data_IF_718403407897
#
_entry.id   IF_718403407897
#
_cell.length_a   1.000
_cell.length_b   1.000
_cell.length_c   1.000
_cell.angle_alpha   90.00
_cell.angle_beta   90.00
_cell.angle_gamma   90.00
#
_symmetry.space_group_name_H-M   'P 1'
#
loop_
_entity.id
_entity.type
_entity.pdbx_description
1 polymer ?
#
# COMPACT_ATOMS: atom_id res chain seq x y z
N UNK A 1 6.43 -4.87 -9.36
CA UNK A 1 5.11 -4.27 -9.79
C UNK A 1 4.70 -2.87 -8.41
N UNK A 2 3.74 -2.09 -9.22
CA UNK A 2 3.03 -1.28 -8.46
C UNK A 2 1.79 -1.63 -8.06
N UNK A 3 0.91 -1.54 -7.19
CA UNK A 3 -0.88 -2.42 -7.33
C UNK A 3 -1.49 -1.03 -6.18
N UNK A 4 -2.17 -0.46 -7.05
CA UNK A 4 -3.62 -0.12 -6.18
C UNK A 4 -4.59 -1.05 -5.43
N UNK A 5 -4.68 -0.56 -3.83
CA UNK A 5 -5.74 -1.10 -3.04
C UNK A 5 -6.32 -0.14 -2.83
N UNK A 6 -7.70 -0.02 -3.44
CA UNK A 6 -8.43 1.34 -2.75
C UNK A 6 -9.44 1.21 -1.65
N UNK A 7 -9.65 -0.22 -0.85
CA UNK A 7 -10.56 0.17 0.02
C UNK A 7 -9.46 -0.58 1.21
N UNK A 8 -8.16 -0.63 0.93
CA UNK A 8 -6.90 -0.86 1.80
C UNK A 8 -6.54 0.06 2.86
N UNK A 9 -6.22 -0.24 4.30
CA UNK A 9 -5.72 0.83 5.14
C UNK A 9 -4.42 1.49 4.84
N UNK A 10 -4.37 2.51 4.45
CA UNK A 10 -2.84 2.86 4.68
C UNK A 10 -2.43 3.81 6.10
N UNK A 11 -1.04 4.22 6.03
CA UNK A 11 -0.56 4.30 7.40
C UNK A 11 -0.94 5.78 8.07
N UNK A 12 -1.97 6.82 7.52
CA UNK A 12 -2.78 7.91 7.69
C UNK A 12 -3.13 7.12 8.73
N UNK A 13 -2.79 8.19 10.31
CA UNK A 13 -3.66 7.53 11.15
C UNK A 13 -5.39 8.32 11.29
N UNK A 14 -6.07 8.20 11.76
CA UNK A 14 -7.46 9.07 11.84
C UNK A 14 -8.21 8.49 10.72
N UNK A 15 -7.77 8.21 8.90
CA UNK A 15 -8.49 7.14 7.97
C UNK A 15 -9.01 5.73 8.72
N UNK A 16 -9.89 5.55 7.56
CA UNK A 16 -10.68 4.20 7.05
C UNK A 16 -10.76 3.91 5.97
N UNK A 17 -9.79 2.78 5.70
CA UNK A 17 -10.20 2.21 4.04
C UNK A 17 -9.92 3.46 3.23
N UNK A 18 -9.06 3.98 3.41
CA UNK A 18 -8.30 5.25 2.05
C UNK A 18 -7.79 5.04 1.18
N UNK A 19 -7.44 3.90 1.01
CA UNK A 19 -6.75 3.17 0.00
C UNK A 19 -5.14 3.53 -0.32
N UNK A 20 -4.78 2.28 -0.48
CA UNK A 20 -3.15 1.83 0.05
C UNK A 20 -2.14 1.69 -1.77
N UNK A 21 -1.09 2.11 -1.71
CA UNK A 21 -0.47 1.64 -2.54
C UNK A 21 0.89 0.93 -2.74
N UNK A 22 0.62 -0.04 -3.08
CA UNK A 22 1.91 -1.37 -2.45
C UNK A 22 2.60 -1.48 -3.78
N UNK A 23 4.24 -1.96 -3.37
CA UNK A 23 5.20 -2.41 -4.02
C UNK A 23 4.90 -3.72 -3.90
N UNK A 24 5.19 -4.80 -5.30
CA UNK A 24 5.33 -6.28 -5.13
C UNK A 24 6.36 -6.42 -5.56
N UNK A 25 7.27 -7.47 -5.39
CA UNK A 25 8.46 -8.10 -6.20
C UNK A 25 8.32 -8.69 -7.37
N UNK A 26 8.94 -9.90 -7.99
CA UNK A 26 8.06 -10.15 -9.38
C UNK A 26 8.11 -11.71 -8.78
N UNK A 27 7.62 -12.36 -7.79
CA UNK A 27 7.31 -13.45 -7.00
C UNK A 27 6.39 -14.11 -6.72
N UNK A 28 5.83 -15.46 -6.53
CA UNK A 28 4.64 -16.06 -6.79
C UNK A 28 3.80 -15.66 -5.05
N UNK A 29 4.60 -15.11 -4.06
CA UNK A 29 4.16 -15.02 -2.92
C UNK A 29 3.34 -13.64 -2.90
N UNK A 30 2.35 -13.52 -2.10
CA UNK A 30 1.35 -12.64 -1.94
C UNK A 30 1.68 -11.88 -0.81
N UNK A 31 2.58 -12.05 -0.17
CA UNK A 31 2.55 -11.51 1.42
C UNK A 31 4.27 -10.71 1.56
N UNK A 32 4.51 -10.04 0.62
CA UNK A 32 6.15 -10.18 0.54
C UNK A 32 6.05 -8.72 -0.41
N UNK A 33 4.80 -7.90 -0.98
CA UNK A 33 4.31 -6.99 -1.02
C UNK A 33 4.72 -5.84 0.20
N UNK A 34 5.03 -4.75 0.29
CA UNK A 34 5.33 -3.30 0.74
C UNK A 34 4.63 -2.21 0.21
N UNK A 35 3.98 -1.78 1.86
CA UNK A 35 2.65 -0.82 1.42
C UNK A 35 4.13 0.73 1.58
N UNK A 36 3.64 1.06 -0.07
CA UNK A 36 4.17 2.40 -0.15
C UNK A 36 3.65 3.50 0.71
N UNK A 37 4.61 4.67 1.09
CA UNK A 37 3.95 5.60 1.82
C UNK A 37 3.65 6.80 0.92
N UNK A 38 2.73 6.73 0.87
CA UNK A 38 1.92 8.30 -0.24
C UNK A 38 1.95 9.27 0.33
N UNK A 39 1.71 9.76 1.58
CA UNK A 39 1.12 10.44 2.46
C UNK A 39 1.60 11.97 2.39
N UNK A 40 2.51 12.07 1.73
CA UNK A 40 3.71 13.07 1.67
C UNK A 40 4.70 13.28 2.33
N UNK A 41 4.76 12.88 3.13
CA UNK A 41 5.98 12.70 4.08
C UNK A 41 7.52 12.40 3.63
N UNK A 42 8.04 12.80 3.51
CA UNK A 42 9.32 12.72 2.47
C UNK A 42 10.47 12.79 4.09
#
# INVERSE_FOLDING_TARGET
ILVGAPLDQNRQPGTNRSGALWQCPLTTYTTDCIQVITDGRQ
#
